data_IF_693424543927
#
_entry.id   IF_693424543927
#
_cell.length_a   1.000
_cell.length_b   1.000
_cell.length_c   1.000
_cell.angle_alpha   90.00
_cell.angle_beta   90.00
_cell.angle_gamma   90.00
#
_symmetry.space_group_name_H-M   'P 1'
#
loop_
_entity.id
_entity.type
_entity.pdbx_description
1 polymer ?
#
# COMPACT_ATOMS: atom_id res chain seq x y z
N UNK A 1 -8.31 10.92 -12.59
CA UNK A 1 -8.62 9.67 -11.79
C UNK A 1 -7.62 8.80 -11.77
N UNK A 2 -7.04 8.09 -10.89
CA UNK A 2 -6.25 6.63 -11.11
C UNK A 2 -7.01 5.84 -10.70
N UNK A 3 -6.36 4.61 -11.23
CA UNK A 3 -7.24 3.44 -11.58
C UNK A 3 -6.21 2.16 -10.82
N UNK A 4 -6.44 1.64 -9.67
CA UNK A 4 -5.53 0.64 -9.13
C UNK A 4 -6.49 -0.01 -8.88
N UNK A 5 -6.10 -1.37 -9.72
CA UNK A 5 -7.08 -2.15 -9.81
C UNK A 5 -6.95 -3.91 -9.46
N UNK A 6 -5.75 -3.84 -8.40
CA UNK A 6 -4.41 -4.90 -7.98
C UNK A 6 -4.43 -4.80 -6.43
N UNK A 7 -4.53 -5.63 -5.64
CA UNK A 7 -3.79 -6.23 -4.86
C UNK A 7 -2.33 -6.55 -4.98
N UNK A 8 -1.62 -6.53 -3.81
CA UNK A 8 -0.12 -6.64 -3.66
C UNK A 8 -0.24 -8.05 -2.29
N UNK A 9 0.13 -9.43 -2.78
CA UNK A 9 -0.03 -10.44 -2.05
C UNK A 9 0.81 -11.33 -2.76
N UNK A 10 1.71 -11.43 -1.50
CA UNK A 10 2.98 -12.59 -1.45
C UNK A 10 4.34 -12.01 -2.64
N UNK A 11 4.61 -10.90 -2.25
CA UNK A 11 5.13 -10.19 -3.36
C UNK A 11 5.05 -9.77 -4.81
N UNK A 12 3.46 -9.82 -5.29
CA UNK A 12 3.10 -9.96 -7.15
C UNK A 12 1.76 -9.09 -6.36
N UNK A 13 1.47 -7.81 -7.57
CA UNK A 13 -0.16 -7.58 -7.56
C UNK A 13 -0.62 -8.69 -8.32
N UNK A 14 -1.97 -9.19 -7.66
CA UNK A 14 -2.70 -10.13 -7.81
C UNK A 14 -4.18 -9.62 -7.75
N UNK A 15 -5.02 -10.19 -8.90
CA UNK A 15 -6.13 -9.60 -8.99
C UNK A 15 -6.70 -10.07 -8.02
N UNK A 16 -8.05 -9.37 -7.71
CA UNK A 16 -8.73 -9.43 -6.31
C UNK A 16 -9.82 -10.33 -6.69
N UNK A 17 -10.23 -11.31 -5.41
CA UNK A 17 -11.28 -11.93 -5.51
C UNK A 17 -12.86 -11.33 -5.87
N UNK A 18 -12.70 -9.94 -4.86
CA UNK A 18 -13.70 -9.54 -4.63
C UNK A 18 -14.05 -8.78 -5.99
N UNK A 19 -15.13 -8.54 -6.15
CA UNK A 19 -15.59 -7.74 -7.79
C UNK A 19 -15.60 -6.21 -7.29
N UNK A 20 -16.42 -5.86 -6.25
CA UNK A 20 -16.41 -4.54 -5.85
C UNK A 20 -15.35 -3.62 -5.90
N UNK A 21 -15.14 -2.10 -6.01
CA UNK A 21 -14.71 -1.36 -6.15
C UNK A 21 -14.55 -0.62 -4.86
N UNK A 22 -13.73 0.35 -4.40
CA UNK A 22 -13.99 1.82 -3.25
C UNK A 22 -13.36 2.91 -4.07
N UNK A 23 -14.36 3.98 -3.92
CA UNK A 23 -13.80 4.97 -4.50
C UNK A 23 -13.40 6.07 -3.55
N UNK A 24 -11.64 6.98 -4.09
CA UNK A 24 -11.33 7.09 -3.43
C UNK A 24 -11.42 8.89 -3.61
N UNK A 25 -11.84 9.79 -2.45
CA UNK A 25 -12.45 11.24 -2.45
C UNK A 25 -11.40 12.16 -2.34
N UNK A 26 -11.25 13.29 -2.80
CA UNK A 26 -10.14 14.18 -2.28
C UNK A 26 -11.28 15.19 -1.18
N UNK A 27 -9.85 14.68 -0.19
CA UNK A 27 -10.68 15.79 1.15
C UNK A 27 -11.15 17.11 1.11
N UNK A 28 -10.39 17.70 0.00
CA UNK A 28 -10.95 19.32 0.35
C UNK A 28 -11.86 19.60 -1.39
N UNK A 29 -12.05 18.67 -2.45
CA UNK A 29 -12.94 19.00 -3.43
C UNK A 29 -14.30 17.65 -3.08
N UNK A 30 -14.39 17.11 -2.74
CA UNK A 30 -15.18 15.65 -2.67
C UNK A 30 -14.91 14.68 -3.75
N UNK A 31 -14.31 15.34 -5.22
CA UNK A 31 -14.15 14.33 -6.51
C UNK A 31 -13.65 12.99 -6.35
N UNK A 32 -13.99 12.21 -7.29
CA UNK A 32 -13.32 11.24 -7.40
C UNK A 32 -11.79 11.09 -7.79
N UNK A 33 -11.33 10.60 -6.98
CA UNK A 33 -9.14 11.06 -7.65
C UNK A 33 -9.07 9.73 -7.87
N UNK A 34 -9.43 8.59 -7.17
CA UNK A 34 -8.79 7.09 -7.59
C UNK A 34 -10.53 5.99 -7.26
N UNK A 35 -9.46 5.25 -7.50
CA UNK A 35 -10.43 3.63 -7.34
C UNK A 35 -9.78 2.77 -7.64
N UNK A 36 -9.86 1.98 -5.99
CA UNK A 36 -8.84 1.05 -5.65
C UNK A 36 -10.36 -0.75 -5.06
N UNK A 37 -9.45 -1.79 -5.12
CA UNK A 37 -10.39 -2.54 -5.12
C UNK A 37 -10.93 -3.17 -3.95
N UNK A 38 -12.18 -3.44 -3.78
CA UNK A 38 -12.45 -3.61 -2.41
C UNK A 38 -12.52 -5.24 -2.66
N UNK A 39 -11.30 -5.52 -1.15
CA UNK A 39 -11.02 -7.21 -1.18
C UNK A 39 -11.96 -7.42 -0.49
N UNK A 40 -12.51 -9.03 -0.92
CA UNK A 40 -13.56 -9.82 0.15
C UNK A 40 -12.51 -10.54 0.96
N UNK A 41 -13.47 -11.53 1.60
CA UNK A 41 -12.97 -12.38 2.60
C UNK A 41 -11.66 -13.58 2.00
N UNK A 42 -11.93 -13.87 0.78
CA UNK A 42 -11.01 -14.81 0.36
C UNK A 42 -9.94 -14.44 0.11
N UNK A 43 -9.42 -12.64 -0.26
CA UNK A 43 -8.60 -11.97 -0.63
C UNK A 43 -8.11 -11.68 1.14
N UNK A 44 -8.95 -11.87 1.86
CA UNK A 44 -8.13 -11.34 3.20
C UNK A 44 -7.39 -12.73 3.41
N UNK A 45 -7.77 -13.82 3.03
CA UNK A 45 -7.53 -15.30 3.63
C UNK A 45 -6.26 -15.52 2.72
N UNK A 46 -5.77 -15.14 1.33
CA UNK A 46 -5.05 -15.24 1.09
C UNK A 46 -3.54 -14.27 1.60
N UNK A 47 -3.98 -12.88 1.80
CA UNK A 47 -2.77 -12.19 2.36
C UNK A 47 -2.36 -12.82 4.01
N UNK A 48 -3.48 -13.24 4.53
CA UNK A 48 -3.04 -13.76 5.84
C UNK A 48 -2.18 -15.41 5.84
N UNK A 49 -2.48 -15.96 5.05
CA UNK A 49 -1.50 -17.45 4.46
C UNK A 49 -0.72 -16.88 3.76
N UNK A 50 -0.08 -15.99 3.11
CA UNK A 50 0.94 -15.48 2.52
C UNK A 50 2.33 -15.19 3.49
N UNK A 51 1.37 -14.18 4.65
CA UNK A 51 1.96 -13.53 5.64
C UNK A 51 2.84 -14.94 6.55
N UNK A 52 1.53 -15.94 7.04
CA UNK A 52 2.00 -16.64 7.79
C UNK A 52 3.01 -17.84 7.33
N UNK A 53 2.79 -18.29 6.24
CA UNK A 53 4.11 -18.49 5.35
C UNK A 53 5.44 -17.93 5.31
N UNK A 54 5.81 -16.92 5.43
CA UNK A 54 6.74 -15.73 4.99
C UNK A 54 7.11 -16.07 6.69
N UNK A 55 6.60 -16.02 7.78
CA UNK A 55 6.85 -15.58 8.98
C UNK A 55 8.30 -16.39 9.16
N UNK A 56 8.56 -17.77 9.22
CA UNK A 56 9.86 -18.26 9.81
C UNK A 56 10.52 -18.06 9.09
N UNK A 57 11.02 -17.69 7.91
CA UNK A 57 11.59 -17.22 7.08
C UNK A 57 12.40 -15.97 7.71
N UNK A 58 11.36 -14.99 7.61
CA UNK A 58 11.75 -14.05 8.06
C UNK A 58 12.22 -13.85 9.55
N UNK A 59 11.88 -14.25 10.43
CA UNK A 59 11.89 -14.13 11.73
C UNK A 59 13.47 -15.17 12.19
N UNK A 60 14.04 -16.02 10.84
CA UNK A 60 14.99 -16.72 10.82
C UNK A 60 16.18 -16.03 10.10
N UNK A 61 15.64 -14.42 9.60
CA UNK A 61 16.83 -14.04 9.13
C UNK A 61 17.81 -13.00 10.45
N UNK A 62 18.70 -12.81 9.74
CA UNK A 62 19.98 -12.25 10.73
C UNK A 62 19.19 -11.03 10.96
N UNK A 63 19.25 -10.04 11.92
CA UNK A 63 18.98 -9.18 12.50
C UNK A 63 19.47 -7.57 11.36
N UNK A 64 20.76 -7.85 10.70
CA UNK A 64 21.52 -6.97 10.10
C UNK A 64 20.92 -6.71 8.93
N UNK A 65 20.63 -8.25 8.16
CA UNK A 65 20.18 -8.34 7.09
C UNK A 65 18.72 -7.91 7.00
N UNK A 66 17.75 -8.06 8.05
CA UNK A 66 16.24 -7.28 8.37
C UNK A 66 16.66 -5.50 8.04
N UNK A 67 17.95 -5.47 9.18
CA UNK A 67 17.96 -3.63 9.15
C UNK A 67 18.31 -3.42 7.40
N UNK A 68 19.14 -3.74 6.79
CA UNK A 68 19.54 -4.20 5.98
C UNK A 68 18.00 -3.23 4.61
N UNK A 69 16.84 -4.51 4.70
CA UNK A 69 15.91 -3.99 3.76
C UNK A 69 14.80 -3.44 4.47
N UNK A 70 14.70 -2.60 5.42
CA UNK A 70 14.56 -1.94 6.16
C UNK A 70 15.09 -0.04 5.75
N UNK A 71 16.34 -0.38 5.53
CA UNK A 71 17.05 0.70 5.34
C UNK A 71 16.44 1.44 3.58
N UNK A 72 16.82 0.31 2.93
CA UNK A 72 15.95 0.21 1.47
C UNK A 72 14.50 0.70 1.29
N UNK A 73 14.00 0.30 2.29
CA UNK A 73 12.19 1.04 2.17
C UNK A 73 12.46 2.28 2.48
N UNK A 74 13.36 2.90 4.05
CA UNK A 74 13.33 4.23 3.87
C UNK A 74 14.23 4.78 2.48
N UNK A 75 15.24 4.37 1.94
CA UNK A 75 15.30 5.63 0.41
C UNK A 75 14.46 5.21 -0.23
N UNK A 76 13.56 4.04 -0.66
CA UNK A 76 12.46 4.23 -1.66
C UNK A 76 11.38 5.18 -1.56
N UNK A 77 11.26 5.56 -0.06
CA UNK A 77 10.13 6.83 0.40
C UNK A 77 10.81 7.79 0.31
N UNK A 78 11.87 7.87 0.83
CA UNK A 78 12.55 8.98 0.41
C UNK A 78 12.83 9.87 -1.10
N UNK A 79 12.66 8.89 -1.93
CA UNK A 79 12.77 8.96 -3.86
C UNK A 79 11.77 9.33 -3.81
N UNK A 80 10.61 9.01 -3.40
CA UNK A 80 9.05 9.51 -4.00
C UNK A 80 8.09 10.13 -2.63
N UNK A 81 9.11 10.56 -1.60
CA UNK A 81 8.39 11.60 -0.91
C UNK A 81 7.70 12.68 -1.22
N UNK A 82 7.51 13.56 -2.50
CA UNK A 82 6.90 14.45 -2.98
C UNK A 82 5.86 13.97 -3.58
N UNK A 83 5.66 12.24 -4.44
CA UNK A 83 4.58 11.63 -5.09
C UNK A 83 3.29 11.62 -3.64
N UNK A 84 4.23 10.57 -2.67
CA UNK A 84 3.70 10.57 -1.10
C UNK A 84 3.17 11.85 -0.90
N UNK A 85 3.20 12.83 -0.32
CA UNK A 85 3.04 13.89 -0.24
C UNK A 85 1.95 14.58 -0.49
N UNK A 86 2.11 14.55 -1.97
CA UNK A 86 0.70 14.67 -2.72
C UNK A 86 -0.23 13.96 -2.40
N UNK A 87 0.09 12.77 -2.35
CA UNK A 87 -0.99 12.12 -2.41
C UNK A 87 -1.86 12.10 -0.88
N UNK A 88 -0.81 11.99 0.15
CA UNK A 88 -1.79 12.19 1.68
C UNK A 88 -2.53 13.73 1.68
N UNK A 89 -1.78 14.45 0.85
CA UNK A 89 -3.05 15.99 0.97
C UNK A 89 -4.01 15.40 0.05
N UNK A 90 -3.86 14.95 -0.85
CA UNK A 90 -5.36 15.06 -1.20
C UNK A 90 -6.28 14.23 -0.75
N UNK A 91 -5.62 12.72 0.19
CA UNK A 91 -6.83 11.85 0.60
C UNK A 91 -7.13 12.45 2.18
N UNK A 92 -6.38 13.16 3.00
CA UNK A 92 -6.08 13.36 4.06
C UNK A 92 -6.87 15.05 4.50
N UNK A 93 -6.30 15.53 3.33
CA UNK A 93 -6.28 16.98 3.54
C UNK A 93 -5.27 18.02 4.25
N UNK A 94 -4.47 16.80 4.27
CA UNK A 94 -3.33 17.67 5.21
C UNK A 94 -2.35 18.55 4.14
N UNK A 95 -1.95 19.83 4.54
CA UNK A 95 -0.96 20.65 4.32
C UNK A 95 0.22 19.94 3.31
N UNK A 96 0.50 20.05 1.86
CA UNK A 96 1.58 19.54 1.36
C UNK A 96 2.78 19.63 2.28
N UNK A 97 3.11 20.63 2.71
CA UNK A 97 4.57 21.13 3.55
C UNK A 97 4.61 20.27 4.53
N UNK A 98 3.92 19.59 5.42
CA UNK A 98 3.13 18.55 6.76
C UNK A 98 3.21 17.15 6.07
N UNK A 99 3.00 16.69 4.65
CA UNK A 99 2.56 15.60 4.26
C UNK A 99 4.33 14.86 3.73
N UNK A 100 4.83 15.95 3.28
CA UNK A 100 6.16 15.88 2.93
C UNK A 100 7.60 15.61 3.99
#
# INVERSE_FOLDING_TARGET
MQLRDKLFINGAWTAPHGKGTIDVHSASTEAVIAKIPAGDEHDAAAGVAAARAAFEGWAATPPADRAAFLAKINEGLKARSEEIGKTIAQEVGMPVKLAT
#
